data_IF_310637985426
#
_entry.id   IF_310637985426
#
_cell.length_a   1.000
_cell.length_b   1.000
_cell.length_c   1.000
_cell.angle_alpha   90.00
_cell.angle_beta   90.00
_cell.angle_gamma   90.00
#
_symmetry.space_group_name_H-M   'P 1'
#
loop_
_entity.id
_entity.type
_entity.pdbx_description
1 polymer ?
#
# COMPACT_ATOMS: atom_id res chain seq x y z
N UNK A 1 -2.83 8.05 12.92
CA UNK A 1 -2.61 7.48 13.31
C UNK A 1 -2.11 8.47 14.94
N UNK A 2 -1.62 9.59 14.29
CA UNK A 2 -1.85 10.53 15.53
C UNK A 2 -2.95 11.25 16.52
N UNK A 3 -3.88 11.02 15.69
CA UNK A 3 -6.03 11.09 16.93
C UNK A 3 -5.17 10.61 17.89
N UNK A 4 -4.69 8.75 17.73
CA UNK A 4 -4.87 7.78 18.78
C UNK A 4 -4.18 8.62 19.92
N UNK A 5 -3.02 8.97 19.51
CA UNK A 5 -1.84 9.21 20.67
C UNK A 5 -2.52 10.61 21.42
N UNK A 6 -3.17 12.07 20.42
CA UNK A 6 -3.68 12.90 20.81
C UNK A 6 -4.44 13.10 22.24
N UNK A 7 -5.68 11.77 21.92
CA UNK A 7 -6.70 11.36 22.44
C UNK A 7 -6.67 10.72 23.40
N UNK A 8 -5.23 10.16 23.30
CA UNK A 8 -4.47 9.25 25.10
C UNK A 8 -4.25 10.38 25.83
N UNK A 9 -3.22 11.91 25.12
CA UNK A 9 -2.95 12.54 26.07
C UNK A 9 -3.79 13.06 26.83
N UNK A 10 -4.83 13.30 26.28
CA UNK A 10 -6.21 14.32 26.52
C UNK A 10 -6.75 13.74 27.50
N UNK A 11 -6.63 12.26 27.10
CA UNK A 11 -7.51 11.13 28.53
C UNK A 11 -6.80 11.28 30.14
N UNK A 12 -5.40 11.57 29.58
CA UNK A 12 -4.42 11.19 30.88
C UNK A 12 -4.53 12.30 31.59
N UNK A 13 -5.07 13.72 30.98
CA UNK A 13 -4.77 14.79 30.84
C UNK A 13 -6.27 15.11 32.07
N UNK A 14 -7.14 14.21 32.03
CA UNK A 14 -8.43 14.34 32.60
C UNK A 14 -7.98 13.52 34.11
N UNK A 15 -7.79 12.82 34.45
CA UNK A 15 -6.91 12.25 35.69
C UNK A 15 -6.05 13.07 36.44
N UNK A 16 -6.35 13.89 37.47
CA UNK A 16 -5.90 14.63 38.63
C UNK A 16 -4.34 14.06 38.91
N UNK A 17 -2.96 14.46 38.04
CA UNK A 17 -1.82 14.31 38.18
C UNK A 17 -1.73 15.53 38.70
N UNK A 18 -0.03 15.85 39.65
CA UNK A 18 0.76 17.27 39.85
C UNK A 18 1.12 17.56 38.72
N UNK A 19 1.52 19.18 38.91
CA UNK A 19 1.93 20.19 37.89
C UNK A 19 2.77 19.64 36.63
N UNK A 20 3.83 18.65 37.37
CA UNK A 20 5.14 18.16 36.62
C UNK A 20 4.65 17.18 35.67
N UNK A 21 4.00 16.46 35.64
CA UNK A 21 3.02 15.59 34.92
C UNK A 21 2.37 16.22 33.60
N UNK A 22 1.44 17.48 33.75
CA UNK A 22 0.65 17.96 33.23
C UNK A 22 1.63 18.90 32.08
N UNK A 23 2.72 19.40 32.67
CA UNK A 23 3.83 19.74 31.81
C UNK A 23 4.30 19.37 30.80
N UNK A 24 4.14 17.94 31.33
CA UNK A 24 5.04 16.76 30.23
C UNK A 24 4.13 16.67 29.21
N UNK A 25 2.76 16.20 29.55
CA UNK A 25 2.37 16.10 28.57
C UNK A 25 1.28 17.56 27.42
N UNK A 26 1.29 18.30 27.94
CA UNK A 26 1.41 19.48 27.30
C UNK A 26 2.97 19.86 26.50
N UNK A 27 3.70 19.50 26.59
CA UNK A 27 5.09 19.84 25.95
C UNK A 27 4.87 18.50 24.44
N UNK A 28 4.42 16.72 25.49
CA UNK A 28 4.41 15.80 24.29
C UNK A 28 3.07 15.98 22.89
N UNK A 29 2.14 16.59 23.68
CA UNK A 29 0.74 17.10 22.94
C UNK A 29 1.50 18.21 21.84
N UNK A 30 2.22 19.15 22.35
CA UNK A 30 2.49 20.47 21.70
C UNK A 30 3.24 19.94 20.65
N UNK A 31 4.01 19.00 20.90
CA UNK A 31 5.27 18.02 19.74
C UNK A 31 4.64 17.55 19.06
N UNK A 32 3.83 16.64 19.42
CA UNK A 32 3.05 16.06 18.46
C UNK A 32 2.05 16.57 17.57
N UNK A 33 1.90 17.29 17.97
CA UNK A 33 1.20 18.51 16.83
C UNK A 33 1.85 19.47 15.90
N UNK A 34 2.64 20.15 16.64
CA UNK A 34 4.00 20.44 15.78
C UNK A 34 4.81 20.09 14.56
N UNK A 35 5.29 18.49 14.91
CA UNK A 35 6.36 17.56 14.39
C UNK A 35 4.65 17.04 13.16
N UNK A 36 3.90 16.25 13.52
CA UNK A 36 3.08 15.61 12.62
C UNK A 36 2.25 16.37 12.00
N UNK A 37 1.56 17.55 12.37
CA UNK A 37 0.80 18.40 11.64
C UNK A 37 0.43 18.30 10.06
N UNK A 38 1.31 18.11 9.57
CA UNK A 38 1.48 18.11 8.04
C UNK A 38 1.75 16.31 7.31
N UNK A 39 1.33 14.89 8.54
CA UNK A 39 1.88 13.99 7.90
C UNK A 39 0.76 13.10 6.72
N UNK A 40 -0.18 13.73 7.48
CA UNK A 40 -1.70 13.46 6.01
C UNK A 40 -1.70 14.80 5.14
N UNK A 41 -1.17 15.66 5.08
CA UNK A 41 -0.49 16.00 3.63
C UNK A 41 0.53 15.43 2.72
N UNK A 42 1.19 14.39 3.34
CA UNK A 42 2.11 13.44 2.75
C UNK A 42 1.71 12.43 1.83
N UNK A 43 1.86 12.71 0.34
CA UNK A 43 1.13 12.11 -0.64
C UNK A 43 1.55 10.57 -0.27
N UNK A 44 3.10 10.00 0.25
CA UNK A 44 3.41 8.41 0.36
C UNK A 44 2.78 8.18 1.50
N UNK A 45 2.86 9.05 2.86
CA UNK A 45 2.00 8.77 4.00
C UNK A 45 0.54 8.14 3.50
N UNK A 46 -0.43 9.31 3.23
CA UNK A 46 -1.60 9.20 2.94
C UNK A 46 -2.28 7.97 2.79
N UNK A 47 -0.83 7.82 1.21
CA UNK A 47 -1.38 6.29 0.56
C UNK A 47 -1.21 5.25 1.51
N UNK A 48 -0.19 4.96 2.22
CA UNK A 48 0.66 3.77 2.64
C UNK A 48 -0.99 3.53 3.99
N UNK A 49 -1.33 4.82 4.50
CA UNK A 49 -2.62 4.55 5.81
C UNK A 49 -3.98 4.17 4.87
N UNK A 50 -4.19 4.41 3.83
CA UNK A 50 -5.56 4.69 3.19
C UNK A 50 -5.19 2.63 2.66
N UNK A 51 -3.96 2.32 2.39
CA UNK A 51 -4.13 1.03 1.83
C UNK A 51 -3.77 -0.02 2.73
N UNK A 52 -3.79 0.31 4.11
CA UNK A 52 -3.79 -0.19 5.24
C UNK A 52 -5.25 -0.95 5.66
N UNK A 53 -5.68 -1.89 5.89
CA UNK A 53 -6.92 -2.38 5.98
C UNK A 53 -7.95 -2.10 7.40
N UNK A 54 -6.50 -1.85 8.18
CA UNK A 54 -6.65 -1.69 9.59
C UNK A 54 -7.07 0.09 9.54
N UNK A 55 -6.89 0.89 8.73
CA UNK A 55 -7.01 1.84 8.87
C UNK A 55 -7.82 2.91 7.93
N UNK A 56 -7.52 2.27 6.44
CA UNK A 56 -8.59 2.73 5.65
C UNK A 56 -8.36 4.31 5.94
N UNK A 57 -9.80 5.03 5.54
CA UNK A 57 -9.93 6.38 5.40
C UNK A 57 -10.15 6.96 7.30
N UNK A 58 -10.81 5.65 8.06
CA UNK A 58 -11.07 6.30 9.43
C UNK A 58 -10.23 6.95 10.02
N UNK A 59 -8.75 6.92 9.67
CA UNK A 59 -8.00 7.51 10.42
C UNK A 59 -7.47 8.61 10.10
N UNK A 60 -7.84 9.53 8.93
CA UNK A 60 -7.54 10.84 8.60
C UNK A 60 -8.26 11.49 9.78
N UNK A 61 -7.56 12.72 10.20
CA UNK A 61 -8.21 13.92 10.86
C UNK A 61 -8.95 14.68 10.09
N UNK A 62 -8.43 15.40 8.80
CA UNK A 62 -8.93 15.60 7.75
C UNK A 62 -10.23 15.85 6.70
N UNK A 63 -11.31 15.64 6.06
CA UNK A 63 -11.67 15.26 5.38
C UNK A 63 -11.45 15.45 4.20
N UNK A 64 -10.78 16.65 4.35
CA UNK A 64 -10.56 17.16 2.29
C UNK A 64 -9.31 16.02 2.65
N UNK A 65 -7.81 15.91 3.13
CA UNK A 65 -7.09 14.95 2.95
C UNK A 65 -7.36 13.74 2.66
N UNK A 66 -8.79 13.01 3.39
CA UNK A 66 -9.13 11.67 3.13
C UNK A 66 -9.81 12.04 1.78
N UNK A 67 -10.43 12.64 1.21
CA UNK A 67 -11.04 13.16 0.06
C UNK A 67 -9.61 12.89 -1.24
N UNK A 68 -8.71 13.67 -0.89
CA UNK A 68 -7.51 13.92 -1.88
C UNK A 68 -6.61 12.35 -1.94
N UNK A 69 -6.94 12.03 -0.86
CA UNK A 69 -6.37 10.53 -0.90
C UNK A 69 -7.13 9.60 -1.56
N UNK A 70 -8.13 9.06 -1.71
CA UNK A 70 -8.41 8.65 -2.36
C UNK A 70 -8.55 8.90 -3.74
N UNK A 71 -8.36 10.05 -4.26
CA UNK A 71 -8.42 10.79 -5.74
C UNK A 71 -7.42 9.95 -5.78
N UNK A 72 -5.85 10.22 -5.42
CA UNK A 72 -4.55 10.08 -5.31
C UNK A 72 -4.76 8.38 -5.79
N UNK A 73 -5.26 7.82 -4.93
CA UNK A 73 -5.44 5.90 -4.85
C UNK A 73 -6.03 5.66 -6.16
N UNK A 74 -7.19 6.39 -6.99
CA UNK A 74 -8.08 6.38 -8.07
C UNK A 74 -7.19 6.41 -8.88
N UNK A 75 -5.91 7.53 -9.16
CA UNK A 75 -5.51 7.91 -10.12
C UNK A 75 -3.99 6.85 -10.34
N UNK A 76 -3.59 6.65 -9.11
CA UNK A 76 -2.58 5.36 -9.42
C UNK A 76 -3.15 4.20 -9.62
N UNK A 77 -4.01 4.08 -9.11
CA UNK A 77 -4.91 2.35 -9.48
C UNK A 77 -5.26 2.43 -11.05
N UNK A 78 -5.44 3.04 -11.89
CA UNK A 78 -5.83 4.01 -12.95
C UNK A 78 -4.85 3.82 -14.00
N UNK A 79 -3.34 4.28 -14.01
CA UNK A 79 -2.21 4.50 -14.70
C UNK A 79 -1.33 2.88 -14.55
N UNK A 80 -1.71 2.32 -13.04
CA UNK A 80 -1.32 0.78 -12.96
C UNK A 80 -1.83 -0.30 -13.89
N UNK A 81 -3.38 -0.08 -13.79
CA UNK A 81 -3.99 -0.76 -15.19
C UNK A 81 -3.46 -0.47 -16.56
N UNK A 82 -3.37 0.54 -16.56
CA UNK A 82 -3.20 1.26 -18.01
C UNK A 82 -1.73 0.43 -18.38
N UNK A 83 -0.34 0.55 -17.65
CA UNK A 83 0.52 0.11 -17.82
C UNK A 83 0.45 -1.48 -17.82
N UNK A 84 -0.53 -2.25 -17.24
CA UNK A 84 -1.26 -3.72 -17.42
C UNK A 84 -1.49 -4.24 -18.92
N UNK A 85 -2.58 -3.13 -19.48
CA UNK A 85 -2.84 -3.36 -20.35
C UNK A 85 -1.80 -2.95 -21.42
N UNK A 86 -0.98 -1.82 -21.50
CA UNK A 86 -0.43 -1.62 -22.49
C UNK A 86 0.95 -3.06 -22.64
N UNK A 87 1.61 -3.63 -21.16
CA UNK A 87 2.08 -4.83 -21.27
C UNK A 87 1.55 -6.14 -22.29
N UNK A 88 0.54 -5.92 -21.95
CA UNK A 88 -0.76 -7.24 -22.19
C UNK A 88 -0.53 -7.01 -23.87
N UNK A 89 -0.41 -5.99 -24.50
CA UNK A 89 -0.07 -5.61 -25.66
C UNK A 89 0.92 -6.06 -26.39
N UNK A 90 1.68 -5.60 -26.04
CA UNK A 90 3.21 -5.72 -26.69
C UNK A 90 4.03 -6.82 -26.12
N UNK A 91 3.26 -7.74 -25.54
CA UNK A 91 3.87 -9.57 -25.65
C UNK A 91 2.92 -10.19 -26.40
N UNK A 92 2.28 -9.78 -27.42
CA UNK A 92 1.64 -10.30 -28.81
C UNK A 92 2.85 -10.64 -29.67
N UNK A 93 4.39 -11.51 -29.19
CA UNK A 93 4.74 -12.05 -30.25
C UNK A 93 4.13 -13.13 -31.07
N UNK A 94 3.82 -13.24 -32.19
CA UNK A 94 2.61 -13.86 -33.45
C UNK A 94 3.27 -15.33 -32.88
N UNK A 95 2.86 -15.87 -32.09
CA UNK A 95 2.83 -17.65 -32.77
C UNK A 95 1.93 -17.97 -32.62
N UNK A 96 1.90 -19.11 -33.38
CA UNK A 96 0.81 -19.62 -33.83
C UNK A 96 0.47 -20.98 -32.73
N UNK A 97 -1.15 -21.38 -33.10
CA UNK A 97 -1.14 -22.49 -32.07
C UNK A 97 -1.57 -23.10 -30.37
N UNK A 98 -2.75 -23.38 -29.80
CA UNK A 98 -3.84 -24.55 -30.33
C UNK A 98 -4.93 -23.44 -29.57
N UNK A 99 -5.69 -23.42 -30.87
CA UNK A 99 -7.40 -23.08 -30.94
C UNK A 99 -7.59 -24.45 -31.90
N UNK A 100 -8.33 -25.21 -30.97
CA UNK A 100 -9.20 -26.39 -31.44
C UNK A 100 -9.86 -25.70 -32.75
N UNK A 101 -10.07 -26.91 -33.93
CA UNK A 101 -10.51 -26.14 -34.86
C UNK A 101 -11.54 -25.57 -34.92
N UNK A 102 -12.33 -24.41 -35.40
CA UNK A 102 -13.49 -23.77 -35.76
C UNK A 102 -14.58 -24.65 -36.73
N UNK A 103 -15.10 -25.46 -36.08
CA UNK A 103 -16.51 -25.85 -36.60
C UNK A 103 -16.83 -24.60 -35.89
N UNK A 104 -17.47 -23.50 -35.92
CA UNK A 104 -18.19 -22.95 -35.53
C UNK A 104 -20.00 -23.57 -36.04
N UNK A 105 -20.22 -24.17 -34.86
CA UNK A 105 -21.38 -24.68 -35.69
C UNK A 105 -22.27 -23.77 -35.13
N UNK A 106 -23.02 -23.14 -35.87
CA UNK A 106 -23.93 -22.10 -35.99
C UNK A 106 -25.34 -21.96 -34.72
N UNK A 107 -25.19 -23.33 -35.01
CA UNK A 107 -26.35 -23.90 -33.88
C UNK A 107 -26.37 -24.42 -32.25
N UNK A 108 -24.79 -24.72 -32.05
CA UNK A 108 -24.53 -24.56 -30.83
C UNK A 108 -25.17 -23.95 -30.27
N UNK A 109 -25.99 -24.03 -28.50
CA UNK A 109 -26.61 -23.56 -27.69
C UNK A 109 -25.33 -22.33 -27.05
N UNK A 110 -24.32 -23.13 -26.82
CA UNK A 110 -23.15 -22.70 -26.51
C UNK A 110 -22.67 -22.02 -26.94
N UNK A 111 -22.40 -21.52 -28.20
CA UNK A 111 -22.08 -20.19 -28.98
C UNK A 111 -23.26 -19.12 -28.92
N UNK A 112 -24.60 -19.76 -29.40
CA UNK A 112 -25.49 -18.16 -29.16
C UNK A 112 -25.33 -17.80 -27.73
N UNK A 113 -25.11 -18.64 -26.70
CA UNK A 113 -25.08 -17.95 -25.52
C UNK A 113 -24.12 -16.96 -24.79
N UNK A 114 -23.11 -17.45 -25.53
CA UNK A 114 -21.71 -16.71 -25.54
C UNK A 114 -22.04 -15.79 -26.20
N UNK A 115 -22.35 -15.64 -27.42
CA UNK A 115 -22.94 -14.47 -28.53
C UNK A 115 -23.89 -13.35 -27.48
N UNK A 116 -24.84 -14.04 -26.58
CA UNK A 116 -25.95 -13.40 -26.23
C UNK A 116 -25.33 -12.53 -24.75
N UNK A 117 -24.14 -13.62 -23.93
CA UNK A 117 -23.36 -12.98 -22.64
C UNK A 117 -22.53 -12.26 -23.28
N UNK A 118 -21.73 -12.18 -24.42
CA UNK A 118 -20.31 -11.65 -24.59
C UNK A 118 -21.15 -10.23 -25.52
N UNK A 119 -22.58 -9.96 -25.94
CA UNK A 119 -23.13 -8.87 -25.98
C UNK A 119 -23.26 -7.86 -25.00
N UNK A 120 -23.39 -8.54 -23.58
CA UNK A 120 -23.71 -8.02 -22.35
C UNK A 120 -22.24 -7.52 -21.69
N UNK A 121 -21.12 -8.03 -21.70
CA UNK A 121 -19.79 -8.06 -21.12
C UNK A 121 -19.45 -6.28 -21.32
N UNK A 122 -19.89 -5.29 -20.99
CA UNK A 122 -19.08 -4.23 -21.45
C UNK A 122 -18.07 -4.16 -20.51
N UNK A 123 -16.42 -4.60 -21.21
CA UNK A 123 -15.36 -4.38 -20.21
C UNK A 123 -15.40 -2.18 -20.11
N UNK A 124 -15.54 -2.55 -18.26
CA UNK A 124 -15.42 -1.28 -18.30
C UNK A 124 -13.66 -0.82 -18.49
N UNK A 125 -13.89 0.87 -18.30
CA UNK A 125 -12.66 1.25 -18.86
C UNK A 125 -11.89 1.39 -17.48
N UNK A 126 -10.63 1.47 -17.28
CA UNK A 126 -9.29 1.84 -16.50
C UNK A 126 -9.97 2.26 -15.43
N UNK A 127 -10.55 3.19 -15.27
CA UNK A 127 -11.44 4.51 -14.24
C UNK A 127 -12.49 3.52 -13.38
N UNK A 128 -12.93 3.32 -14.78
CA UNK A 128 -14.21 2.17 -13.95
C UNK A 128 -13.96 1.14 -13.30
N UNK A 129 -12.76 0.65 -13.63
CA UNK A 129 -12.70 -0.67 -12.42
C UNK A 129 -11.90 -0.10 -11.24
N UNK A 130 -11.14 0.70 -11.42
CA UNK A 130 -10.70 1.38 -10.06
C UNK A 130 -11.31 1.69 -9.45
N UNK A 131 -12.17 2.47 -9.71
CA UNK A 131 -13.78 2.62 -8.68
C UNK A 131 -13.76 2.04 -8.06
N UNK A 132 -14.79 1.25 -8.89
CA UNK A 132 -15.13 0.04 -8.10
C UNK A 132 -14.54 -0.84 -7.41
N UNK A 133 -13.36 -1.67 -7.21
CA UNK A 133 -12.22 -1.62 -6.60
C UNK A 133 -12.21 -1.05 -5.59
N UNK A 134 -12.01 0.43 -5.73
CA UNK A 134 -11.70 1.23 -4.27
C UNK A 134 -13.03 1.44 -3.53
N UNK A 135 -14.44 1.38 -3.80
CA UNK A 135 -15.51 1.40 -3.60
C UNK A 135 -15.88 0.00 -2.83
N UNK A 136 -15.49 -1.26 -3.24
CA UNK A 136 -15.34 -2.21 -2.89
C UNK A 136 -14.64 -2.22 -1.62
N UNK A 137 -13.34 -2.26 -1.48
CA UNK A 137 -12.57 -2.16 -0.69
C UNK A 137 -12.82 -1.15 1.08
N UNK A 138 -13.53 0.39 0.55
CA UNK A 138 -13.72 0.84 1.30
C UNK A 138 -15.09 0.70 2.56
N UNK A 139 -16.37 -0.43 1.14
CA UNK A 139 -17.02 -0.53 2.27
C UNK A 139 -16.90 -2.00 3.05
N UNK A 140 -15.96 -2.93 2.77
CA UNK A 140 -15.63 -4.26 3.04
C UNK A 140 -15.05 -3.53 4.83
N UNK A 141 -15.70 -4.23 5.90
CA UNK A 141 -15.10 -3.98 7.35
C UNK A 141 -13.76 -3.67 7.56
N UNK A 142 -13.58 -3.09 8.65
CA UNK A 142 -12.10 -2.56 8.92
C UNK A 142 -11.41 -3.91 10.31
N UNK A 143 -10.13 -4.43 9.66
CA UNK A 143 -9.13 -5.11 9.61
C UNK A 143 -9.43 -4.98 11.28
N UNK A 144 -9.74 -5.67 12.27
CA UNK A 144 -9.28 -5.43 14.00
C UNK A 144 -7.70 -5.17 14.35
N UNK A 145 -7.35 -3.75 14.68
CA UNK A 145 -5.69 -4.36 15.02
C UNK A 145 -5.26 -5.10 15.93
N UNK A 146 -6.05 -5.55 16.49
CA UNK A 146 -5.82 -6.72 17.43
C UNK A 146 -6.96 -7.21 18.05
N UNK A 147 -7.08 -8.84 17.74
CA UNK A 147 -7.81 -10.03 18.44
C UNK A 147 -7.82 -10.32 19.34
N UNK A 148 -8.29 -11.18 20.52
CA UNK A 148 -8.01 -11.88 21.48
C UNK A 148 -6.96 -12.32 22.18
N UNK A 149 -6.12 -12.50 21.32
CA UNK A 149 -4.71 -13.23 21.51
C UNK A 149 -3.48 -13.01 20.29
N UNK A 150 -4.05 -12.31 19.17
CA UNK A 150 -2.90 -12.31 18.24
C UNK A 150 -2.91 -10.45 17.05
N UNK A 151 -2.77 -9.82 17.04
CA UNK A 151 -2.20 -8.85 16.18
C UNK A 151 -2.38 -9.53 14.77
N UNK A 152 -3.13 -8.61 14.19
CA UNK A 152 -3.31 -8.84 12.83
C UNK A 152 -2.56 -7.89 11.90
N UNK A 153 -1.84 -9.12 11.24
CA UNK A 153 -0.94 -8.61 9.69
C UNK A 153 -2.08 -8.28 8.41
N UNK A 154 -1.57 -6.98 7.88
CA UNK A 154 -2.01 -6.35 6.94
C UNK A 154 -1.57 -7.16 5.73
N UNK A 155 -0.38 -7.77 5.77
CA UNK A 155 0.19 -8.78 4.63
C UNK A 155 -0.44 -10.07 4.25
N UNK A 156 -0.85 -10.12 5.58
CA UNK A 156 -1.75 -11.53 5.11
C UNK A 156 -3.09 -11.45 5.21
N UNK A 157 -3.58 -10.30 5.24
CA UNK A 157 -4.78 -10.04 5.05
C UNK A 157 -4.76 -9.56 3.30
N UNK A 158 -4.18 -8.81 3.00
CA UNK A 158 -4.00 -8.91 1.74
C UNK A 158 -3.76 -9.77 0.66
N UNK A 159 -2.63 -10.96 1.59
CA UNK A 159 -2.38 -12.30 0.60
C UNK A 159 -4.00 -13.03 0.29
N UNK A 160 -4.61 -12.98 1.20
CA UNK A 160 -6.24 -13.63 1.25
C UNK A 160 -7.04 -13.05 0.20
N UNK A 161 -6.84 -11.47 -0.05
CA UNK A 161 -8.17 -10.83 -0.67
C UNK A 161 -7.27 -10.41 -2.26
N UNK A 162 -5.90 -11.14 -2.39
CA UNK A 162 -5.68 -10.97 -3.62
C UNK A 162 -6.50 -11.15 -4.88
N UNK A 163 -7.21 -11.70 -4.81
CA UNK A 163 -8.16 -12.24 -5.78
C UNK A 163 -9.96 -11.61 -6.02
N UNK A 164 -9.15 -10.66 -4.96
CA UNK A 164 -10.75 -9.45 -4.66
C UNK A 164 -10.39 -8.37 -5.39
N UNK A 165 -9.35 -8.28 -4.71
CA UNK A 165 -8.33 -6.61 -5.21
C UNK A 165 -7.56 -6.63 -5.99
N UNK A 166 -7.40 -7.46 -7.07
CA UNK A 166 -5.98 -7.61 -7.94
C UNK A 166 -5.15 -6.23 -8.14
N UNK A 167 -5.75 -5.05 -8.38
CA UNK A 167 -4.86 -4.26 -8.79
C UNK A 167 -4.78 -3.46 -7.74
N UNK A 168 -5.51 -3.01 -6.39
CA UNK A 168 -4.86 -2.81 -5.34
C UNK A 168 -3.78 -3.46 -4.71
N UNK A 169 -3.94 -4.85 -4.49
CA UNK A 169 -2.63 -5.66 -4.07
C UNK A 169 -1.52 -4.94 -4.90
N UNK A 170 -1.58 -5.07 -6.12
CA UNK A 170 -0.37 -4.64 -6.68
C UNK A 170 -0.06 -3.00 -6.25
N UNK A 171 -0.98 -2.12 -6.11
CA UNK A 171 -0.56 -1.08 -5.35
C UNK A 171 -0.20 -1.40 -4.27
N UNK A 172 -0.66 -2.01 -3.36
CA UNK A 172 -0.32 -1.94 -2.16
C UNK A 172 1.55 -2.82 -1.90
N UNK A 173 1.92 -3.13 -2.83
CA UNK A 173 3.21 -4.22 -2.99
C UNK A 173 4.28 -3.06 -3.16
N UNK A 174 3.79 -1.69 -4.04
CA UNK A 174 4.80 -0.84 -4.18
C UNK A 174 4.98 0.14 -3.29
N UNK A 175 3.34 0.35 -2.32
CA UNK A 175 3.42 1.77 -1.23
C UNK A 175 3.47 1.16 0.29
N UNK A 176 3.25 -0.47 -0.03
CA UNK A 176 2.87 -0.27 1.55
C UNK A 176 3.88 -1.11 2.45
N UNK A 177 5.31 -0.73 1.92
CA UNK A 177 6.74 -1.53 2.37
C UNK A 177 7.64 -0.34 3.13
N UNK A 178 6.79 1.20 2.84
CA UNK A 178 7.65 2.22 2.94
C UNK A 178 7.95 1.99 4.72
N UNK A 179 9.58 2.20 4.70
CA UNK A 179 10.18 2.23 5.86
C UNK A 179 9.62 3.22 6.79
N UNK A 180 9.23 3.68 8.03
CA UNK A 180 9.27 4.56 8.78
C UNK A 180 10.80 5.09 9.23
N UNK A 181 11.76 4.32 9.19
CA UNK A 181 12.65 4.97 9.75
C UNK A 181 13.90 4.38 8.95
N UNK A 182 15.19 5.15 9.70
CA UNK A 182 16.57 5.02 8.79
C UNK A 182 17.21 3.63 9.45
N UNK A 183 16.54 3.29 10.17
CA UNK A 183 17.16 2.36 10.94
C UNK A 183 18.03 0.61 10.13
N UNK A 184 16.73 0.57 9.18
CA UNK A 184 17.23 -0.38 8.58
C UNK A 184 18.92 0.11 7.72
N UNK A 185 18.21 1.12 6.89
CA UNK A 185 19.93 1.76 5.97
C UNK A 185 20.71 1.77 7.26
N UNK A 186 21.03 2.21 8.48
CA UNK A 186 21.99 2.46 9.55
C UNK A 186 22.50 0.86 9.55
N UNK A 187 21.78 0.27 9.93
CA UNK A 187 22.16 -1.19 10.34
C UNK A 187 23.18 -1.81 9.28
N UNK A 188 22.65 -1.52 7.57
CA UNK A 188 23.00 -1.76 6.78
C UNK A 188 24.86 -0.91 6.38
N UNK A 189 24.30 0.22 7.01
CA UNK A 189 25.65 0.79 6.81
C UNK A 189 26.95 0.61 8.49
N UNK A 190 26.27 0.57 9.78
CA UNK A 190 27.21 -0.06 10.42
C UNK A 190 28.10 -1.41 10.09
N UNK A 191 26.95 -2.43 9.31
CA UNK A 191 27.59 -3.37 8.77
C UNK A 191 29.21 -3.23 7.91
N UNK A 192 28.34 -2.50 7.06
CA UNK A 192 29.38 -1.79 6.06
C UNK A 192 30.44 -1.57 6.58
N UNK A 193 30.52 -0.65 7.68
CA UNK A 193 31.57 0.28 8.38
C UNK A 193 32.54 -0.80 8.66
N UNK A 194 32.34 -2.44 9.85
CA UNK A 194 33.28 -3.09 9.94
C UNK A 194 33.91 -3.91 8.46
N UNK A 195 33.26 -3.83 7.60
CA UNK A 195 34.04 -3.96 6.17
C UNK A 195 34.95 -3.10 5.55
N UNK A 196 34.72 -1.66 5.62
CA UNK A 196 35.69 -1.19 5.39
C UNK A 196 36.50 -0.49 6.96
N UNK A 197 37.34 -1.51 7.14
CA UNK A 197 38.07 -0.98 8.51
C UNK A 197 39.49 -0.27 8.50
N UNK A 198 39.97 0.17 8.89
CA UNK A 198 41.32 0.80 8.65
C UNK A 198 42.55 0.05 8.30
N UNK A 199 42.54 -1.08 7.97
CA UNK A 199 43.72 -1.79 7.48
C UNK A 199 43.07 -1.80 5.80
N UNK A 200 41.62 -1.96 5.35
CA UNK A 200 41.50 -2.19 4.33
C UNK A 200 40.70 -0.73 3.64
N UNK A 201 41.72 0.04 3.53
CA UNK A 201 40.96 1.59 2.81
C UNK A 201 41.39 1.68 1.37
N UNK A 202 42.10 0.56 0.62
CA UNK A 202 41.93 0.75 -0.22
C UNK A 202 41.17 -0.04 -1.27
N UNK A 203 39.54 0.49 -0.94
CA UNK A 203 38.63 -0.46 -1.67
C UNK A 203 38.37 0.86 -2.42
N UNK A 204 38.00 0.89 -3.83
CA UNK A 204 36.89 1.65 -4.59
C UNK A 204 35.71 1.45 -3.62
N UNK A 205 34.62 2.51 -3.85
CA UNK A 205 33.06 3.16 -4.04
C UNK A 205 32.43 1.85 -4.59
N UNK A 206 32.69 1.25 -5.74
CA UNK A 206 32.12 -0.07 -7.08
C UNK A 206 32.10 -1.01 -6.18
N UNK A 207 33.30 -1.39 -5.60
CA UNK A 207 33.82 -2.82 -4.77
C UNK A 207 33.20 -2.83 -3.55
N UNK A 208 33.16 -1.66 -2.55
CA UNK A 208 31.95 -1.45 -1.11
C UNK A 208 31.02 -1.87 -1.75
N UNK A 209 30.55 -1.56 -2.48
CA UNK A 209 28.92 -1.45 -3.30
C UNK A 209 28.36 -3.29 -3.32
N UNK A 210 29.34 -3.66 -4.22
CA UNK A 210 29.17 -5.70 -4.06
C UNK A 210 29.26 -5.78 -2.97
N UNK A 211 30.21 -5.63 -2.00
CA UNK A 211 30.39 -6.72 -0.99
C UNK A 211 29.27 -6.26 0.16
N UNK A 212 28.61 -4.77 -0.02
CA UNK A 212 27.57 -4.37 0.83
C UNK A 212 26.15 -5.10 0.45
N UNK A 213 26.22 -5.53 -1.24
CA UNK A 213 25.37 -6.43 -1.33
C UNK A 213 25.28 -7.42 -1.37
N UNK A 214 26.40 -8.64 -1.19
CA UNK A 214 26.40 -9.61 -1.00
C UNK A 214 26.77 -10.13 0.24
N UNK A 215 26.71 -9.03 1.53
CA UNK A 215 26.73 -9.18 2.88
C UNK A 215 25.18 -9.05 3.15
N UNK A 216 24.44 -8.58 2.33
CA UNK A 216 22.63 -8.12 2.84
C UNK A 216 21.99 -9.54 2.34
N UNK A 217 22.38 -9.63 0.94
CA UNK A 217 21.44 -10.64 0.68
C UNK A 217 21.65 -12.13 0.39
#
# INVERSE_FOLDING_TARGET
MTRCLIAACDKLRAEDFNDIPNEILNNLRTGLISRFSLLERSGTFSICTFLDPRYKLAVFSDANEAKNTKKRAQDLLMALIAEDEAAATDNETPDSSVAPPEENDKFSPWTILNKIVGTKQRTGTPLSKAIKEIATYLNDDILPVKNDKTWNCPLEWWRNHRYTYPNLVQLFKRYGNVMATSVPSERIFSKTGLIINECRTRLTSGKVKQLTFLNVN
#
